data_IF_021459863610
#
_entry.id   IF_021459863610
#
_cell.length_a   1.000
_cell.length_b   1.000
_cell.length_c   1.000
_cell.angle_alpha   90.00
_cell.angle_beta   90.00
_cell.angle_gamma   90.00
#
_symmetry.space_group_name_H-M   'P 1'
#
loop_
_entity.id
_entity.type
_entity.pdbx_description
1 polymer ?
#
# COMPACT_ATOMS: atom_id res chain seq x y z
N UNK A 1 -10.49 48.59 -47.72
CA UNK A 1 -11.76 48.39 -47.29
C UNK A 1 -11.70 46.98 -46.20
N UNK A 2 -11.98 47.17 -44.72
CA UNK A 2 -12.32 46.09 -43.80
C UNK A 2 -13.55 45.39 -44.23
N UNK A 3 -12.98 44.09 -44.52
CA UNK A 3 -14.25 43.04 -44.98
C UNK A 3 -15.11 43.18 -43.49
N UNK A 4 -16.40 43.45 -43.74
CA UNK A 4 -17.07 43.18 -42.66
C UNK A 4 -17.97 42.15 -43.08
N UNK A 5 -18.66 41.18 -42.65
CA UNK A 5 -19.80 39.72 -42.32
C UNK A 5 -21.01 39.94 -41.49
N UNK A 6 -21.73 40.16 -41.87
CA UNK A 6 -23.12 40.46 -41.01
C UNK A 6 -23.93 39.09 -40.40
N UNK A 7 -24.14 39.18 -39.05
CA UNK A 7 -24.67 37.90 -38.42
C UNK A 7 -26.17 37.68 -38.71
N UNK A 8 -26.25 36.40 -38.87
CA UNK A 8 -27.92 36.00 -39.36
C UNK A 8 -28.74 36.08 -38.34
N UNK A 9 -28.31 36.16 -37.22
CA UNK A 9 -29.10 36.05 -35.88
C UNK A 9 -29.14 37.59 -35.24
N UNK A 10 -28.09 38.69 -35.76
CA UNK A 10 -28.46 39.52 -35.07
C UNK A 10 -28.71 40.76 -35.71
N UNK A 11 -28.61 41.14 -37.04
CA UNK A 11 -28.25 41.44 -38.41
C UNK A 11 -27.31 42.62 -38.53
N UNK A 12 -26.30 42.40 -37.54
CA UNK A 12 -25.48 43.38 -37.03
C UNK A 12 -24.22 43.46 -38.09
N UNK A 13 -22.93 44.11 -38.05
CA UNK A 13 -21.96 43.82 -39.18
C UNK A 13 -20.68 43.62 -38.33
N UNK A 14 -19.78 42.94 -38.21
CA UNK A 14 -18.48 42.68 -37.84
C UNK A 14 -17.75 42.43 -38.53
N UNK A 15 -16.11 43.15 -37.76
CA UNK A 15 -15.05 42.65 -38.51
C UNK A 15 -14.99 41.07 -38.53
N UNK A 16 -14.20 40.50 -39.47
CA UNK A 16 -13.96 38.89 -40.38
C UNK A 16 -13.15 38.64 -38.90
N UNK A 17 -12.12 39.70 -38.23
CA UNK A 17 -11.41 38.78 -36.96
C UNK A 17 -12.46 38.73 -35.81
N UNK A 18 -14.09 39.60 -35.80
CA UNK A 18 -14.80 39.72 -34.42
C UNK A 18 -15.96 38.75 -35.01
N UNK A 19 -16.38 38.24 -36.05
CA UNK A 19 -16.99 37.37 -36.45
C UNK A 19 -17.66 36.19 -35.83
N UNK A 20 -16.99 35.79 -35.68
CA UNK A 20 -16.90 34.11 -35.08
C UNK A 20 -16.66 34.35 -33.16
N UNK A 21 -16.19 35.12 -32.65
CA UNK A 21 -16.13 35.25 -31.37
C UNK A 21 -17.45 35.87 -31.15
N UNK A 22 -18.40 37.16 -31.69
CA UNK A 22 -19.78 37.06 -31.77
C UNK A 22 -20.51 36.17 -32.04
N UNK A 23 -20.57 35.11 -33.03
CA UNK A 23 -21.48 34.45 -33.20
C UNK A 23 -21.49 33.50 -32.23
N UNK A 24 -20.48 32.93 -31.42
CA UNK A 24 -20.42 31.89 -30.48
C UNK A 24 -21.15 32.80 -28.86
N UNK A 25 -21.55 33.75 -29.05
CA UNK A 25 -21.76 34.89 -27.84
C UNK A 25 -22.96 35.36 -28.16
N UNK A 26 -23.82 35.47 -29.54
CA UNK A 26 -24.85 36.36 -29.99
C UNK A 26 -26.15 36.17 -28.93
N UNK A 27 -26.60 37.17 -28.83
CA UNK A 27 -27.85 37.07 -27.88
C UNK A 27 -29.15 36.58 -28.66
N UNK A 28 -29.19 37.04 -29.87
CA UNK A 28 -30.13 36.74 -31.13
C UNK A 28 -30.04 35.27 -31.88
N UNK A 29 -28.68 34.40 -31.12
CA UNK A 29 -28.68 33.30 -31.57
C UNK A 29 -30.07 32.24 -30.78
N UNK A 30 -31.21 31.39 -31.95
CA UNK A 30 -31.47 30.30 -31.40
C UNK A 30 -31.11 29.39 -30.69
N UNK A 31 -31.30 29.13 -29.39
CA UNK A 31 -30.79 27.64 -28.60
C UNK A 31 -31.74 26.92 -28.28
N UNK A 32 -31.48 25.79 -28.01
CA UNK A 32 -31.99 24.83 -26.93
C UNK A 32 -31.97 25.13 -25.29
N UNK A 33 -32.66 24.69 -24.42
CA UNK A 33 -32.50 24.56 -23.01
C UNK A 33 -31.22 23.65 -23.08
N UNK A 34 -30.32 23.93 -21.98
CA UNK A 34 -28.99 22.86 -22.01
C UNK A 34 -29.45 21.57 -21.20
N UNK A 35 -30.43 21.61 -20.63
CA UNK A 35 -31.32 20.20 -19.90
C UNK A 35 -32.54 19.69 -20.42
N UNK A 36 -33.04 20.61 -21.81
CA UNK A 36 -34.06 20.23 -22.21
C UNK A 36 -34.04 18.26 -22.71
N UNK A 37 -32.96 17.77 -22.73
CA UNK A 37 -32.87 16.15 -23.08
C UNK A 37 -33.14 15.31 -21.62
N UNK A 38 -33.14 16.13 -20.38
CA UNK A 38 -33.26 16.12 -18.98
C UNK A 38 -34.05 16.37 -17.86
N UNK A 39 -35.45 16.77 -18.70
CA UNK A 39 -36.85 17.53 -18.25
C UNK A 39 -37.15 18.79 -18.00
N UNK A 40 -36.65 19.15 -18.81
CA UNK A 40 -36.43 20.79 -18.49
C UNK A 40 -38.39 21.14 -18.91
N UNK A 41 -39.27 21.64 -18.62
CA UNK A 41 -40.29 22.24 -19.12
C UNK A 41 -40.47 23.01 -20.40
N UNK A 42 -39.42 24.27 -19.89
CA UNK A 42 -38.97 24.88 -21.75
C UNK A 42 -38.43 24.15 -22.90
N UNK A 43 -39.45 23.39 -23.66
CA UNK A 43 -39.23 22.52 -24.53
C UNK A 43 -38.82 23.48 -26.31
N UNK A 44 -39.16 24.47 -26.18
CA UNK A 44 -39.05 25.56 -27.08
C UNK A 44 -37.92 26.18 -27.45
N UNK A 45 -37.94 26.59 -29.05
CA UNK A 45 -36.81 26.90 -28.93
C UNK A 45 -36.62 28.66 -28.89
N UNK A 46 -35.38 29.23 -28.12
CA UNK A 46 -35.75 31.04 -28.07
C UNK A 46 -34.38 31.19 -28.18
N UNK A 47 -34.21 32.60 -28.08
CA UNK A 47 -32.68 33.39 -27.93
C UNK A 47 -32.36 33.35 -27.44
N UNK A 48 -30.84 32.98 -27.21
CA UNK A 48 -29.61 32.74 -26.42
C UNK A 48 -29.72 33.74 -25.07
N UNK A 49 -30.41 34.85 -25.21
CA UNK A 49 -30.83 35.91 -24.16
C UNK A 49 -32.29 35.63 -23.23
N UNK A 50 -33.15 34.99 -24.36
CA UNK A 50 -34.09 34.51 -23.08
C UNK A 50 -33.71 33.16 -22.40
N UNK A 51 -33.07 32.92 -23.60
CA UNK A 51 -32.71 31.10 -22.62
C UNK A 51 -31.32 31.68 -21.01
N UNK A 52 -31.01 32.46 -21.30
CA UNK A 52 -29.93 33.14 -19.72
C UNK A 52 -31.44 33.87 -18.64
N UNK A 53 -32.42 34.17 -19.33
CA UNK A 53 -33.14 35.20 -18.74
C UNK A 53 -34.09 33.55 -18.06
N UNK A 54 -34.47 32.82 -18.74
CA UNK A 54 -34.68 31.28 -18.09
C UNK A 54 -34.33 31.02 -17.27
N UNK A 55 -32.54 30.63 -17.25
CA UNK A 55 -32.05 30.01 -16.29
C UNK A 55 -31.48 30.88 -14.86
N UNK A 56 -31.68 31.94 -15.20
CA UNK A 56 -31.49 33.17 -14.21
C UNK A 56 -32.98 33.65 -13.25
N UNK A 57 -33.85 33.13 -13.76
CA UNK A 57 -34.92 33.17 -13.23
C UNK A 57 -35.09 32.40 -11.82
N UNK A 58 -35.73 33.09 -10.66
CA UNK A 58 -35.67 31.84 -9.31
C UNK A 58 -36.21 30.43 -10.09
N UNK A 59 -37.08 30.36 -10.73
CA UNK A 59 -38.16 29.11 -11.08
C UNK A 59 -37.30 28.30 -11.75
N UNK A 60 -36.52 29.19 -12.39
CA UNK A 60 -35.85 28.63 -13.52
C UNK A 60 -34.07 27.61 -13.03
N UNK A 61 -34.06 28.56 -12.04
CA UNK A 61 -32.34 28.32 -12.11
C UNK A 61 -32.87 27.28 -10.55
N UNK A 62 -33.81 27.34 -9.80
CA UNK A 62 -33.93 26.08 -8.75
C UNK A 62 -34.40 24.79 -9.83
N UNK A 63 -35.78 24.60 -10.53
CA UNK A 63 -35.62 23.67 -11.30
C UNK A 63 -34.10 23.22 -11.96
N UNK A 64 -33.64 24.02 -12.56
CA UNK A 64 -32.65 23.02 -13.20
C UNK A 64 -31.04 22.50 -12.21
N UNK A 65 -30.93 23.48 -11.36
CA UNK A 65 -30.00 22.62 -10.18
C UNK A 65 -30.98 21.29 -9.44
N UNK A 66 -31.73 21.27 -9.58
CA UNK A 66 -32.38 19.70 -9.25
C UNK A 66 -32.26 18.73 -10.31
N UNK A 67 -32.59 19.27 -11.43
CA UNK A 67 -32.30 18.13 -12.62
C UNK A 67 -30.75 18.47 -12.84
N UNK A 68 -30.01 18.86 -12.85
CA UNK A 68 -28.53 18.55 -12.36
C UNK A 68 -27.98 17.47 -11.26
N UNK A 69 -28.37 17.83 -10.60
CA UNK A 69 -28.70 16.72 -9.30
C UNK A 69 -28.87 15.74 -9.94
N UNK A 70 -29.97 15.28 -10.19
CA UNK A 70 -30.74 14.10 -10.55
C UNK A 70 -29.98 13.68 -11.74
N UNK A 71 -29.37 14.40 -12.54
CA UNK A 71 -29.00 13.56 -13.52
C UNK A 71 -27.24 12.80 -12.97
N UNK A 72 -26.87 13.32 -12.11
CA UNK A 72 -25.43 13.43 -11.43
C UNK A 72 -25.68 11.87 -10.26
N UNK A 73 -27.28 11.99 -10.49
CA UNK A 73 -27.48 10.23 -8.85
C UNK A 73 -27.63 9.41 -9.89
N UNK A 74 -28.05 9.56 -11.85
CA UNK A 74 -28.44 8.46 -12.39
C UNK A 74 -26.77 7.85 -12.82
N UNK A 75 -25.98 7.91 -13.15
CA UNK A 75 -24.42 8.15 -13.49
C UNK A 75 -24.12 6.81 -12.47
N UNK A 76 -24.01 5.75 -13.07
CA UNK A 76 -23.41 4.92 -12.31
C UNK A 76 -22.50 4.78 -11.37
N UNK A 77 -22.78 4.83 -9.92
CA UNK A 77 -21.69 4.71 -9.19
C UNK A 77 -21.85 3.53 -8.53
N UNK A 78 -20.71 3.23 -7.31
CA UNK A 78 -20.19 2.30 -6.76
C UNK A 78 -21.64 1.98 -6.13
N UNK A 79 -22.15 0.64 -5.69
CA UNK A 79 -23.35 0.26 -4.72
C UNK A 79 -23.22 0.40 -3.20
N UNK A 80 -22.17 1.38 -2.85
CA UNK A 80 -22.16 1.47 -1.15
C UNK A 80 -22.58 3.35 -1.12
N UNK A 81 -23.32 3.82 -1.85
CA UNK A 81 -23.65 5.53 -2.17
C UNK A 81 -24.91 5.71 -2.43
N UNK A 82 -25.57 4.52 -2.60
CA UNK A 82 -27.18 4.99 -3.44
C UNK A 82 -27.95 5.90 -1.87
N UNK A 83 -27.70 5.41 -0.67
CA UNK A 83 -28.64 6.00 0.19
C UNK A 83 -28.52 7.82 0.33
N UNK A 84 -27.24 7.85 0.12
CA UNK A 84 -26.45 9.03 0.38
C UNK A 84 -27.18 10.41 -0.71
N UNK A 85 -27.43 9.74 -1.81
CA UNK A 85 -27.42 10.60 -2.94
C UNK A 85 -29.11 11.09 -2.85
N UNK A 86 -30.46 9.33 -2.63
CA UNK A 86 -31.54 9.57 -2.81
C UNK A 86 -31.98 10.50 -1.61
N UNK A 87 -31.12 10.36 -0.20
CA UNK A 87 -31.52 11.19 0.60
C UNK A 87 -31.43 12.78 0.48
N UNK A 88 -29.93 13.36 0.12
CA UNK A 88 -29.97 14.64 -0.72
C UNK A 88 -31.41 14.98 -2.24
N UNK A 89 -31.15 14.11 -2.83
CA UNK A 89 -32.17 14.36 -3.69
C UNK A 89 -33.80 14.61 -3.23
N UNK A 90 -34.00 13.94 -2.02
CA UNK A 90 -35.04 14.28 -1.00
C UNK A 90 -35.27 15.30 -0.56
N UNK A 91 -33.97 15.50 0.18
CA UNK A 91 -34.26 17.07 0.65
C UNK A 91 -34.39 18.55 0.38
N UNK A 92 -33.77 18.34 -1.24
CA UNK A 92 -33.96 19.04 -2.12
C UNK A 92 -35.43 19.42 -2.61
N UNK A 93 -36.52 18.53 -2.70
CA UNK A 93 -37.37 18.11 -3.19
C UNK A 93 -38.59 18.35 -2.07
N UNK A 94 -37.87 18.43 -0.57
CA UNK A 94 -38.80 18.92 0.58
C UNK A 94 -38.68 20.21 1.50
N UNK A 95 -37.54 21.22 0.72
CA UNK A 95 -36.73 22.39 1.24
C UNK A 95 -38.65 23.52 1.16
N UNK A 96 -39.14 24.03 1.61
CA UNK A 96 -40.00 25.28 1.81
C UNK A 96 -39.19 26.10 2.46
N UNK A 97 -38.37 26.47 1.93
CA UNK A 97 -37.56 27.45 2.60
C UNK A 97 -36.50 28.20 1.52
N UNK A 98 -36.28 29.41 1.92
CA UNK A 98 -35.24 30.32 0.77
C UNK A 98 -34.31 29.39 0.13
N UNK A 99 -34.27 29.66 -1.01
CA UNK A 99 -33.45 28.71 -2.36
C UNK A 99 -31.72 28.75 -1.84
N UNK A 100 -31.25 29.72 -0.97
CA UNK A 100 -29.85 29.57 -0.61
C UNK A 100 -29.87 28.49 0.39
N UNK A 101 -30.69 28.16 1.36
CA UNK A 101 -30.40 27.49 2.91
C UNK A 101 -30.59 26.19 2.15
N UNK A 102 -31.51 25.93 1.08
CA UNK A 102 -31.55 24.80 0.54
C UNK A 102 -30.02 23.98 -0.68
N UNK A 103 -29.68 25.26 -1.09
CA UNK A 103 -28.73 25.11 -1.96
C UNK A 103 -27.05 25.18 -0.84
N UNK A 104 -27.32 25.71 0.14
CA UNK A 104 -26.27 25.69 1.41
C UNK A 104 -26.64 24.29 2.01
N UNK A 105 -27.48 23.86 2.38
CA UNK A 105 -27.48 22.05 2.97
C UNK A 105 -27.11 21.05 1.77
N UNK A 106 -27.32 21.38 0.59
CA UNK A 106 -26.50 20.27 -0.60
C UNK A 106 -25.24 20.56 -0.48
N UNK A 107 -24.36 21.74 -0.50
CA UNK A 107 -23.09 22.04 -0.21
C UNK A 107 -22.12 20.96 0.32
N UNK A 108 -22.80 21.47 1.99
CA UNK A 108 -22.77 21.15 3.32
C UNK A 108 -22.53 19.19 3.02
N UNK A 109 -23.99 18.59 2.52
CA UNK A 109 -23.75 17.33 2.27
C UNK A 109 -22.89 17.07 1.58
N UNK A 110 -22.79 17.38 0.19
CA UNK A 110 -21.68 17.09 -1.03
C UNK A 110 -20.02 17.09 -0.04
N UNK A 111 -19.76 18.01 0.31
CA UNK A 111 -18.46 18.25 1.37
C UNK A 111 -18.30 16.92 2.21
N UNK A 112 -19.43 16.26 3.05
CA UNK A 112 -19.72 15.66 4.14
C UNK A 112 -19.07 14.61 3.23
N UNK A 113 -19.68 13.93 2.17
CA UNK A 113 -19.09 12.74 1.09
C UNK A 113 -18.18 12.56 0.44
N UNK A 114 -17.48 14.22 0.46
CA UNK A 114 -16.17 13.47 -0.33
C UNK A 114 -15.18 13.40 0.89
N UNK A 115 -15.24 14.13 2.14
CA UNK A 115 -14.55 13.85 2.84
C UNK A 115 -14.31 12.03 3.33
N UNK A 116 -15.39 11.98 3.50
CA UNK A 116 -15.87 10.29 3.67
C UNK A 116 -14.98 9.68 3.05
N UNK A 117 -15.31 10.09 1.43
CA UNK A 117 -14.70 9.64 0.61
C UNK A 117 -13.06 9.22 0.29
N UNK A 118 -12.69 10.32 1.09
CA UNK A 118 -11.54 10.90 1.01
C UNK A 118 -10.32 9.94 2.04
N UNK A 119 -11.34 10.15 3.13
CA UNK A 119 -10.92 8.90 3.73
C UNK A 119 -10.55 7.56 3.87
N UNK A 120 -11.50 6.83 2.89
CA UNK A 120 -12.10 5.70 2.27
C UNK A 120 -10.91 5.42 1.17
N UNK A 121 -10.57 6.03 0.63
CA UNK A 121 -9.43 5.78 -0.35
C UNK A 121 -7.99 6.26 0.20
N UNK A 122 -8.16 6.90 1.01
CA UNK A 122 -6.58 6.91 1.71
C UNK A 122 -6.31 5.50 2.52
N UNK A 123 -7.80 5.02 3.03
CA UNK A 123 -7.41 3.87 3.99
C UNK A 123 -7.56 2.68 2.94
N UNK A 124 -7.54 2.28 1.94
CA UNK A 124 -7.43 1.55 0.69
C UNK A 124 -6.42 1.53 -0.11
N UNK A 125 -5.61 2.75 0.12
CA UNK A 125 -4.60 3.09 -0.50
C UNK A 125 -3.23 2.81 0.67
N UNK A 126 -3.52 2.64 2.06
CA UNK A 126 -2.63 2.31 3.30
C UNK A 126 -3.05 0.53 3.17
N UNK A 127 -4.16 0.02 2.64
CA UNK A 127 -4.14 -1.43 2.53
C UNK A 127 -3.28 -2.11 1.49
N UNK A 128 -3.76 -1.27 0.30
CA UNK A 128 -2.59 -1.66 -0.95
C UNK A 128 -1.30 -1.89 -1.06
N UNK A 129 -0.49 -0.97 0.11
CA UNK A 129 0.68 -0.96 0.58
C UNK A 129 1.15 -1.85 0.91
N UNK A 130 0.16 -2.27 1.90
CA UNK A 130 0.57 -3.82 3.24
C UNK A 130 0.02 -4.99 1.83
N UNK A 131 -0.76 -5.15 1.06
CA UNK A 131 -0.61 -6.02 0.32
C UNK A 131 0.56 -6.31 -1.03
N UNK A 132 0.97 -5.06 -1.56
CA UNK A 132 2.18 -5.36 -2.07
C UNK A 132 3.74 -5.45 -1.19
N UNK A 133 3.64 -5.38 -0.23
CA UNK A 133 4.35 -5.76 1.01
C UNK A 133 4.56 -7.35 1.14
N UNK A 134 3.46 -7.92 1.19
CA UNK A 134 3.09 -9.06 1.71
C UNK A 134 3.78 -10.12 -0.12
N UNK A 135 3.35 -9.07 -1.63
CA UNK A 135 3.41 -9.64 -2.29
C UNK A 135 4.83 -10.03 -2.99
N UNK A 136 5.82 -8.74 -2.15
CA UNK A 136 7.43 -8.95 -2.25
C UNK A 136 7.74 -10.19 -1.42
N UNK A 137 7.29 -10.26 -0.01
CA UNK A 137 7.29 -11.29 0.62
C UNK A 137 6.89 -12.86 -0.17
N UNK A 138 6.04 -12.70 -0.49
CA UNK A 138 6.00 -13.98 -0.97
C UNK A 138 6.73 -14.28 -2.00
N UNK A 139 7.00 -13.23 -2.91
CA UNK A 139 8.17 -13.67 -4.02
C UNK A 139 9.25 -14.02 -4.01
N UNK A 140 10.05 -13.48 -2.93
CA UNK A 140 11.22 -13.96 -1.92
C UNK A 140 11.18 -15.19 -1.82
N UNK A 141 9.91 -15.49 -0.73
CA UNK A 141 9.87 -17.00 -0.54
C UNK A 141 9.77 -18.12 -1.27
N UNK A 142 9.03 -17.78 -2.45
CA UNK A 142 8.93 -18.72 -3.67
C UNK A 142 10.04 -18.84 -4.65
N UNK A 143 11.15 -17.70 -4.79
CA UNK A 143 12.47 -17.32 -5.28
C UNK A 143 13.36 -18.57 -4.42
N UNK A 144 13.43 -18.98 -2.60
CA UNK A 144 13.96 -19.32 -2.08
C UNK A 144 13.04 -20.56 -2.04
N UNK A 145 12.39 -21.04 -2.65
CA UNK A 145 11.86 -22.94 -2.30
C UNK A 145 12.19 -22.97 -4.00
N UNK A 146 11.86 -22.12 -5.38
CA UNK A 146 12.54 -22.37 -6.28
C UNK A 146 13.93 -22.83 -6.80
N UNK A 147 15.04 -21.89 -6.18
CA UNK A 147 15.93 -21.72 -6.47
C UNK A 147 16.92 -21.79 -5.19
N UNK A 148 16.61 -22.25 -4.13
CA UNK A 148 16.78 -22.67 -2.67
C UNK A 148 18.16 -23.41 -2.73
N UNK A 149 19.00 -23.27 -1.83
CA UNK A 149 20.42 -23.81 -1.75
C UNK A 149 19.47 -25.26 -0.87
N UNK A 150 19.30 -26.55 -1.36
CA UNK A 150 18.87 -27.87 -0.28
C UNK A 150 19.92 -28.27 -0.30
N UNK A 151 21.24 -27.17 0.37
CA UNK A 151 22.34 -28.27 0.99
C UNK A 151 22.58 -28.09 2.49
N UNK A 152 21.80 -27.51 2.97
CA UNK A 152 22.15 -27.13 4.28
C UNK A 152 22.33 -25.68 4.83
N UNK A 153 22.75 -24.83 3.41
CA UNK A 153 23.83 -23.52 3.49
C UNK A 153 23.02 -22.59 3.56
N UNK A 154 22.64 -21.29 3.67
CA UNK A 154 21.66 -20.05 3.40
C UNK A 154 23.66 -18.80 3.88
N UNK A 155 23.12 -17.96 2.79
CA UNK A 155 23.35 -16.57 3.29
C UNK A 155 22.73 -15.73 3.11
N UNK A 156 22.34 -15.24 4.35
CA UNK A 156 21.48 -14.18 4.69
C UNK A 156 21.85 -13.34 4.18
N UNK A 157 21.42 -12.08 3.79
CA UNK A 157 21.68 -10.60 3.50
C UNK A 157 20.96 -9.75 4.27
N UNK A 158 21.10 -8.98 5.35
CA UNK A 158 20.50 -7.99 6.35
C UNK A 158 20.60 -6.61 5.57
N UNK A 159 20.11 -6.08 4.55
CA UNK A 159 19.95 -4.31 4.40
C UNK A 159 19.58 -3.76 5.08
N UNK A 160 19.88 -2.57 5.26
CA UNK A 160 19.40 -1.03 6.40
C UNK A 160 19.53 -1.58 7.54
N UNK A 161 20.75 -1.94 7.80
CA UNK A 161 21.18 -2.48 9.20
C UNK A 161 21.28 -1.45 10.18
N UNK A 162 21.56 -0.14 9.81
CA UNK A 162 21.29 0.91 10.99
C UNK A 162 19.87 1.33 11.28
N UNK A 163 18.65 1.32 10.26
CA UNK A 163 17.05 1.43 10.69
C UNK A 163 17.33 0.20 11.55
N UNK A 164 17.54 -0.91 11.15
CA UNK A 164 17.50 -2.39 11.88
C UNK A 164 17.89 -2.26 13.21
N UNK A 165 18.99 -1.46 13.50
CA UNK A 165 19.39 -1.19 14.73
C UNK A 165 19.12 -0.03 15.56
N UNK A 166 18.35 0.54 14.95
CA UNK A 166 17.52 1.90 15.67
C UNK A 166 15.60 1.41 16.12
N UNK A 167 14.94 0.53 15.02
CA UNK A 167 14.01 -0.40 15.61
C UNK A 167 14.41 -1.40 16.88
N UNK A 168 15.53 -1.57 16.86
CA UNK A 168 15.89 -2.80 17.83
C UNK A 168 16.31 -2.01 19.06
N UNK A 169 16.16 -0.64 19.25
CA UNK A 169 16.85 0.19 20.33
C UNK A 169 15.48 0.93 20.61
N UNK A 170 14.74 1.02 19.74
CA UNK A 170 13.29 1.92 20.45
C UNK A 170 12.26 0.47 20.46
N UNK A 171 12.65 -0.35 20.65
CA UNK A 171 12.00 -1.93 21.19
C UNK A 171 10.96 -2.42 20.02
N UNK A 172 10.63 -1.46 18.70
CA UNK A 172 9.43 -1.80 17.91
C UNK A 172 9.94 -3.30 17.12
N UNK A 173 11.24 -3.61 16.82
CA UNK A 173 11.53 -5.05 16.76
C UNK A 173 13.05 -5.77 17.28
N UNK A 174 12.64 -6.09 18.09
CA UNK A 174 13.51 -6.35 19.25
C UNK A 174 14.53 -8.01 18.37
N UNK A 175 13.70 -8.53 17.47
CA UNK A 175 14.67 -9.58 16.52
C UNK A 175 13.93 -9.85 15.47
N UNK A 176 15.09 -10.46 14.31
CA UNK A 176 14.38 -10.15 13.21
C UNK A 176 14.65 -11.62 12.68
N UNK A 177 13.87 -12.57 11.42
CA UNK A 177 14.23 -14.30 11.43
C UNK A 177 14.79 -13.77 10.00
N UNK A 178 15.32 -15.19 9.50
CA UNK A 178 15.39 -15.09 8.46
C UNK A 178 14.68 -15.81 7.35
N UNK A 179 14.64 -15.70 6.23
CA UNK A 179 14.05 -16.98 5.38
C UNK A 179 14.01 -18.02 5.90
N UNK A 180 13.58 -19.28 6.00
CA UNK A 180 13.45 -20.72 5.66
C UNK A 180 14.40 -21.34 4.85
N UNK A 181 15.67 -22.24 5.50
CA UNK A 181 16.56 -23.01 4.18
C UNK A 181 16.28 -24.75 4.68
N UNK A 182 16.51 -25.17 3.51
CA UNK A 182 16.17 -26.78 4.48
C UNK A 182 17.73 -27.26 4.18
N UNK A 183 17.52 -28.30 4.84
CA UNK A 183 18.78 -29.15 4.71
C UNK A 183 19.22 -30.36 3.57
N UNK A 184 18.50 -30.69 3.24
CA UNK A 184 17.84 -31.33 1.56
C UNK A 184 16.83 -30.89 0.96
N UNK A 185 16.05 -31.74 -0.23
CA UNK A 185 14.73 -31.08 -0.88
C UNK A 185 13.84 -31.60 -0.06
N UNK A 186 14.10 -32.72 0.58
CA UNK A 186 13.26 -33.52 1.70
C UNK A 186 13.47 -33.35 2.74
N UNK A 187 14.25 -32.25 3.71
CA UNK A 187 15.33 -32.41 4.60
C UNK A 187 14.32 -31.61 5.48
N UNK A 188 15.15 -31.49 6.64
CA UNK A 188 14.74 -30.15 8.11
C UNK A 188 14.37 -29.04 7.28
N UNK A 189 13.31 -28.03 7.68
CA UNK A 189 12.71 -27.04 7.88
C UNK A 189 13.44 -26.01 8.99
N UNK A 190 14.67 -24.81 8.76
CA UNK A 190 15.38 -24.03 9.57
C UNK A 190 15.21 -22.78 9.23
N UNK A 191 15.44 -22.34 10.36
CA UNK A 191 15.77 -20.62 9.90
C UNK A 191 16.59 -19.86 10.99
N UNK A 192 16.98 -18.53 11.09
CA UNK A 192 17.95 -17.67 11.88
C UNK A 192 17.02 -16.92 12.76
N UNK A 193 17.13 -16.81 13.82
CA UNK A 193 17.01 -15.79 14.89
C UNK A 193 18.06 -14.46 14.84
N UNK A 194 18.15 -13.71 14.90
CA UNK A 194 18.82 -12.43 15.30
C UNK A 194 18.46 -11.12 16.23
N UNK A 195 19.00 -11.23 16.88
CA UNK A 195 18.86 -9.99 18.53
C UNK A 195 20.12 -9.16 17.68
N UNK A 196 19.55 -8.24 17.10
CA UNK A 196 20.75 -6.93 17.17
C UNK A 196 21.49 -6.74 18.21
N UNK A 197 20.69 -6.36 19.17
CA UNK A 197 21.15 -5.48 20.42
C UNK A 197 21.53 -6.60 21.67
N UNK A 198 21.25 -7.63 20.97
CA UNK A 198 21.81 -8.99 22.19
C UNK A 198 20.41 -9.91 22.91
N UNK A 199 20.55 -11.05 23.13
CA UNK A 199 19.68 -11.24 24.11
C UNK A 199 20.17 -12.15 25.12
N UNK A 200 19.75 -11.77 26.20
CA UNK A 200 20.00 -12.91 27.83
C UNK A 200 21.15 -12.35 28.36
N UNK A 201 22.10 -13.15 28.68
CA UNK A 201 23.96 -13.09 28.56
C UNK A 201 24.73 -11.73 27.52
N UNK A 202 23.89 -11.84 26.68
CA UNK A 202 24.54 -10.62 25.20
C UNK A 202 23.67 -9.47 25.17
N UNK A 203 22.78 -8.96 26.22
CA UNK A 203 21.55 -8.30 25.98
C UNK A 203 22.64 -6.73 26.08
N UNK A 204 22.43 -5.91 25.08
CA UNK A 204 23.45 -4.52 25.12
C UNK A 204 24.67 -4.99 25.20
N UNK A 205 25.22 -5.60 24.88
CA UNK A 205 27.13 -5.73 24.64
C UNK A 205 27.20 -6.57 23.49
N UNK A 206 26.96 -7.96 22.89
CA UNK A 206 26.69 -8.68 21.71
C UNK A 206 25.39 -8.40 20.96
N UNK A 207 26.12 -8.72 19.57
CA UNK A 207 24.97 -9.40 18.65
C UNK A 207 24.24 -10.65 19.36
N UNK A 208 23.24 -11.20 19.46
CA UNK A 208 22.89 -12.94 19.36
C UNK A 208 22.29 -13.92 18.09
N UNK A 209 23.02 -14.24 17.86
CA UNK A 209 22.50 -15.13 16.35
C UNK A 209 21.78 -16.78 16.74
N UNK A 210 20.54 -17.16 16.64
CA UNK A 210 20.22 -18.14 17.02
C UNK A 210 19.80 -19.17 15.74
N UNK A 211 19.75 -20.46 16.00
CA UNK A 211 19.46 -21.13 14.80
C UNK A 211 17.46 -21.93 15.32
N UNK A 212 17.07 -22.20 14.72
CA UNK A 212 15.84 -22.57 14.62
C UNK A 212 15.28 -23.60 14.04
N UNK A 213 14.76 -24.51 14.27
CA UNK A 213 14.10 -25.58 13.62
C UNK A 213 12.32 -25.55 13.72
N UNK A 214 12.58 -25.46 12.35
CA UNK A 214 10.66 -25.39 11.75
C UNK A 214 10.09 -26.77 11.68
N UNK A 215 9.16 -26.36 11.64
CA UNK A 215 7.80 -27.46 11.84
C UNK A 215 7.94 -27.62 9.93
N UNK A 216 8.95 -28.96 9.67
CA UNK A 216 8.96 -29.19 8.03
C UNK A 216 7.59 -30.41 7.73
N UNK A 217 7.37 -30.36 6.07
CA UNK A 217 6.37 -31.16 5.89
C UNK A 217 6.76 -32.79 5.56
N UNK A 218 8.31 -32.50 5.92
CA UNK A 218 8.67 -34.07 5.59
C UNK A 218 9.12 -34.80 6.90
N UNK A 219 8.93 -33.89 8.08
CA UNK A 219 9.45 -33.97 9.32
C UNK A 219 8.85 -35.88 9.87
N UNK A 220 7.89 -36.19 9.31
CA UNK A 220 7.58 -38.00 9.44
C UNK A 220 8.20 -38.77 9.03
N UNK A 221 9.87 -38.33 7.93
CA UNK A 221 10.71 -39.65 7.10
C UNK A 221 11.44 -38.73 7.89
N UNK A 222 11.87 -37.73 8.68
CA UNK A 222 13.29 -37.33 8.99
C UNK A 222 13.54 -38.11 10.71
N UNK A 223 14.90 -38.60 11.16
CA UNK A 223 15.30 -38.76 12.19
C UNK A 223 15.30 -37.64 13.07
N UNK A 224 14.98 -37.92 14.45
CA UNK A 224 14.85 -37.48 15.68
C UNK A 224 15.57 -38.27 16.75
N UNK A 225 15.96 -36.82 17.36
CA UNK A 225 16.27 -35.34 17.72
C UNK A 225 17.47 -34.48 16.93
N UNK A 226 17.19 -34.02 15.89
CA UNK A 226 18.21 -32.93 14.84
C UNK A 226 19.28 -33.07 15.54
N UNK A 227 20.12 -33.66 14.90
CA UNK A 227 21.75 -33.64 15.61
C UNK A 227 22.83 -33.29 14.68
N UNK A 228 22.50 -32.23 13.55
CA UNK A 228 23.72 -31.91 12.63
C UNK A 228 24.54 -30.94 13.06
N UNK A 229 25.44 -30.41 13.00
CA UNK A 229 26.13 -29.74 13.63
C UNK A 229 26.08 -28.54 12.98
N UNK A 230 25.85 -27.51 13.30
CA UNK A 230 25.12 -26.31 12.98
C UNK A 230 26.62 -24.97 13.01
N UNK A 231 27.02 -24.26 11.91
CA UNK A 231 27.67 -23.53 11.92
C UNK A 231 27.36 -21.94 11.31
N UNK A 232 27.33 -20.72 12.32
CA UNK A 232 27.54 -19.49 11.82
C UNK A 232 28.50 -19.06 11.30
N UNK A 233 28.81 -17.88 10.54
CA UNK A 233 29.35 -17.19 10.08
C UNK A 233 29.18 -15.61 9.90
N UNK A 234 29.45 -14.52 10.45
CA UNK A 234 29.50 -13.32 9.77
C UNK A 234 30.54 -13.17 9.07
N UNK A 235 30.32 -12.84 7.88
CA UNK A 235 30.69 -12.47 7.08
C UNK A 235 31.55 -11.21 7.06
N UNK A 236 33.29 -11.25 6.71
CA UNK A 236 34.14 -9.77 6.73
C UNK A 236 33.81 -9.52 5.49
N UNK A 237 33.79 -8.39 4.52
CA UNK A 237 33.45 -7.70 3.44
C UNK A 237 34.77 -7.10 2.90
N UNK A 238 35.52 -6.59 3.62
CA UNK A 238 37.05 -6.29 3.65
C UNK A 238 37.91 -7.29 3.68
N UNK A 239 38.05 -8.21 3.26
CA UNK A 239 39.41 -9.44 3.01
C UNK A 239 40.03 -9.32 4.60
N UNK A 240 38.90 -9.76 5.41
CA UNK A 240 39.91 -9.48 6.96
C UNK A 240 39.01 -11.04 7.52
N UNK A 241 39.55 -11.57 8.94
CA UNK A 241 39.05 -12.86 8.80
C UNK A 241 37.42 -12.61 9.57
N UNK A 242 36.69 -13.44 9.07
CA UNK A 242 35.68 -13.90 9.50
C UNK A 242 34.71 -14.27 11.54
N UNK A 243 33.74 -13.85 12.12
CA UNK A 243 33.72 -14.77 12.87
C UNK A 243 33.09 -15.49 12.89
N UNK A 244 33.50 -16.83 13.27
CA UNK A 244 32.68 -18.23 13.16
C UNK A 244 32.65 -19.29 14.11
N UNK A 245 31.27 -19.39 14.57
CA UNK A 245 31.10 -20.47 16.01
C UNK A 245 30.04 -21.08 15.36
N UNK A 246 29.80 -22.63 16.19
CA UNK A 246 29.65 -23.79 15.66
C UNK A 246 29.31 -24.34 16.89
N UNK A 247 28.37 -25.02 16.84
CA UNK A 247 27.70 -25.96 17.58
C UNK A 247 27.23 -27.22 17.52
N UNK A 248 26.93 -28.35 18.81
CA UNK A 248 26.83 -29.57 18.19
C UNK A 248 25.22 -29.26 18.84
N UNK A 249 23.77 -29.76 18.52
CA UNK A 249 22.84 -29.71 19.04
C UNK A 249 22.64 -30.88 20.69
N UNK A 250 21.90 -30.13 21.13
CA UNK A 250 21.74 -30.97 22.23
C UNK A 250 20.58 -31.74 22.67
N UNK A 251 20.71 -33.74 22.07
CA UNK A 251 19.12 -34.07 21.43
C UNK A 251 18.38 -34.07 22.78
N UNK A 252 18.66 -33.52 24.17
CA UNK A 252 17.86 -33.51 25.13
C UNK A 252 16.93 -31.76 25.41
N UNK A 253 17.73 -30.88 24.28
CA UNK A 253 16.71 -30.04 24.49
C UNK A 253 16.34 -30.26 23.37
N UNK A 254 14.38 -29.45 24.29
CA UNK A 254 13.18 -29.27 23.58
C UNK A 254 13.29 -28.41 22.07
N UNK A 255 14.43 -27.44 21.93
CA UNK A 255 14.87 -26.71 20.97
C UNK A 255 15.03 -27.69 19.61
N UNK A 256 15.44 -29.04 19.57
CA UNK A 256 15.89 -29.65 18.45
C UNK A 256 14.87 -31.27 18.38
N UNK A 257 13.61 -30.95 19.11
CA UNK A 257 12.72 -32.28 19.32
C UNK A 257 12.39 -31.85 18.34
N UNK A 258 11.67 -33.07 17.57
CA UNK A 258 10.63 -33.33 16.61
C UNK A 258 9.51 -31.89 16.52
N UNK A 259 9.32 -30.86 15.67
CA UNK A 259 8.83 -29.50 15.94
C UNK A 259 6.79 -30.28 16.32
N UNK A 260 6.49 -29.38 17.10
CA UNK A 260 4.67 -29.74 17.55
C UNK A 260 4.11 -28.47 17.25
N UNK A 261 5.06 -27.20 17.05
CA UNK A 261 4.22 -26.08 16.64
C UNK A 261 5.20 -25.30 15.24
N UNK A 262 5.16 -24.37 14.76
CA UNK A 262 5.43 -24.04 13.44
C UNK A 262 7.06 -23.56 13.59
N UNK A 263 7.51 -23.16 14.94
CA UNK A 263 8.98 -22.89 15.25
C UNK A 263 9.00 -23.64 16.80
N UNK A 264 10.37 -24.51 16.77
CA UNK A 264 10.97 -24.57 17.91
C UNK A 264 11.63 -23.53 18.86
N UNK A 265 11.90 -23.62 19.86
CA UNK A 265 12.72 -22.76 20.92
C UNK A 265 14.19 -22.45 19.93
N UNK A 266 14.16 -21.35 19.88
CA UNK A 266 15.56 -21.18 19.38
C UNK A 266 16.66 -21.34 20.06
N UNK A 267 18.30 -21.80 19.59
CA UNK A 267 19.22 -22.39 20.48
C UNK A 267 19.89 -21.72 19.53
N UNK A 268 21.39 -21.17 20.03
CA UNK A 268 22.40 -20.24 19.49
C UNK A 268 22.74 -19.85 20.15
N UNK A 269 24.08 -18.82 20.05
CA UNK A 269 25.11 -18.34 20.60
C UNK A 269 24.44 -16.55 21.18
N UNK A 270 24.51 -16.30 22.35
CA UNK A 270 24.06 -15.08 23.06
C UNK A 270 25.00 -14.59 23.24
N UNK A 271 26.76 -14.63 22.95
CA UNK A 271 26.98 -13.87 22.72
C UNK A 271 28.30 -14.05 21.26
N UNK A 272 27.90 -13.90 19.98
CA UNK A 272 27.97 -14.00 18.82
C UNK A 272 28.90 -13.59 18.42
N UNK A 273 28.83 -12.06 18.21
CA UNK A 273 29.63 -11.01 17.89
C UNK A 273 29.97 -9.74 19.61
N UNK A 274 31.21 -9.67 20.02
CA UNK A 274 30.91 -8.05 20.18
C UNK A 274 30.40 -6.95 19.33
N UNK A 275 29.76 -5.89 20.29
CA UNK A 275 29.40 -4.44 19.60
C UNK A 275 30.67 -4.09 19.00
N UNK A 276 31.68 -4.35 20.12
CA UNK A 276 33.08 -3.30 19.15
C UNK A 276 33.53 -4.33 18.67
N UNK A 277 33.37 -5.57 18.32
CA UNK A 277 34.46 -6.21 17.16
C UNK A 277 33.40 -6.04 15.85
N UNK A 278 31.65 -6.16 16.30
CA UNK A 278 31.24 -5.88 14.52
C UNK A 278 31.43 -4.83 14.91
N UNK A 279 31.60 -3.26 15.13
CA UNK A 279 31.79 -1.60 14.59
C UNK A 279 33.68 -1.98 14.05
N UNK A 280 34.19 -3.11 14.62
CA UNK A 280 35.29 -3.15 13.85
C UNK A 280 35.17 -2.92 12.31
N UNK A 281 35.18 -2.45 11.24
CA UNK A 281 35.26 -1.58 10.32
C UNK A 281 35.60 -3.03 9.41
N UNK A 282 34.46 -3.67 8.51
CA UNK A 282 35.02 -4.75 7.40
C UNK A 282 33.28 -5.80 7.57
N UNK A 283 32.29 -5.91 8.92
CA UNK A 283 31.61 -6.50 9.01
C UNK A 283 29.99 -5.79 8.13
N UNK A 284 29.94 -4.51 8.18
CA UNK A 284 28.72 -3.87 7.90
C UNK A 284 29.45 -2.51 6.79
N UNK A 285 28.85 -3.05 5.99
CA UNK A 285 29.17 -2.13 4.32
C UNK A 285 28.20 -1.83 3.85
N UNK A 286 27.98 -0.98 3.20
CA UNK A 286 27.21 -0.31 1.90
C UNK A 286 25.54 -0.53 2.89
N UNK A 287 25.51 -0.67 4.31
CA UNK A 287 24.47 -0.82 5.50
C UNK A 287 24.18 -2.29 5.71
N UNK A 288 24.19 -2.63 5.20
CA UNK A 288 24.54 -4.05 4.93
C UNK A 288 25.27 -5.52 5.71
N UNK A 289 24.74 -6.37 6.43
CA UNK A 289 25.60 -7.53 6.79
C UNK A 289 25.34 -8.75 6.45
N UNK A 290 25.74 -9.58 5.79
CA UNK A 290 25.92 -11.37 5.94
C UNK A 290 25.99 -12.14 6.92
N UNK A 291 25.50 -12.85 6.75
CA UNK A 291 25.46 -14.14 7.88
C UNK A 291 25.07 -15.41 7.18
N UNK A 292 26.17 -16.01 6.92
CA UNK A 292 26.26 -17.61 6.70
C UNK A 292 25.97 -18.48 7.60
N UNK A 293 24.90 -19.18 7.01
CA UNK A 293 25.31 -20.73 8.14
C UNK A 293 25.16 -22.35 7.17
N UNK A 294 26.15 -23.10 7.79
CA UNK A 294 26.16 -24.22 7.01
C UNK A 294 25.44 -25.51 8.38
N UNK A 295 24.61 -26.21 7.69
CA UNK A 295 24.25 -27.29 8.94
C UNK A 295 25.23 -28.50 8.17
N UNK A 296 25.74 -29.62 8.60
CA UNK A 296 26.65 -30.50 8.56
C UNK A 296 25.72 -31.93 7.74
N UNK A 297 25.66 -31.73 6.75
CA UNK A 297 24.53 -32.84 5.97
C UNK A 297 24.99 -34.05 5.70
N UNK A 298 26.63 -33.77 5.37
CA UNK A 298 27.41 -35.18 5.12
C UNK A 298 26.78 -36.35 5.88
N UNK A 299 26.45 -37.90 5.33
CA UNK A 299 26.39 -38.46 6.18
C UNK A 299 28.15 -39.40 5.83
#
# INVERSE_FOLDING_TARGET
MHRKQECPHCNEDFAMTEYQPHVDECPKMIVNCPLKDHGCKETNEMTREECINHLSSNDGLFDHVVMMVAALSSLPTNPLKSESLESFANLVRGSSGSVEDGVRGAIESFVTMVAELIAEITKKDSQICTLEDKVAQLETITMSFCYGNFDGSMVWKIPQFSQRMDDARTGKYTSIFSLPFYSSRYGYKMCLRLYILGDGIGKGTHMSLFFVVMKGEYDALLPWPFTHKVTFKLMNQCSKRDVVKAFQPDPLSSSFQKPKSDMNVASGCPRFVSKNELMEGGFIVDDTIFIKVKVDTAT
#
